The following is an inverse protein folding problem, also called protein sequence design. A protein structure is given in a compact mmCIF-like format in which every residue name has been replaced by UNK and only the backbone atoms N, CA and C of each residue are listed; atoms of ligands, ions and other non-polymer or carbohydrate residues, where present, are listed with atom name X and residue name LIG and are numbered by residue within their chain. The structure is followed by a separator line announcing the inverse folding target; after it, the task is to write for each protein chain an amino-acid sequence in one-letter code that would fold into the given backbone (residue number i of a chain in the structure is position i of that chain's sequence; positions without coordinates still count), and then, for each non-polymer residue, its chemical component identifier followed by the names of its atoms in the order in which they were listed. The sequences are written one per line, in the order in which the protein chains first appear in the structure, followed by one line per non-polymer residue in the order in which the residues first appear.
data_IF_778438145792
#
_entry.id   IF_778438145792
#
_cell.length_a   1.000
_cell.length_b   1.000
_cell.length_c   1.000
_cell.angle_alpha   90.00
_cell.angle_beta   90.00
_cell.angle_gamma   90.00
#
_symmetry.space_group_name_H-M   'P 1'
#
loop_
_entity.id
_entity.type
_entity.pdbx_description
1 polymer ?
#
# COMPACT_ATOMS: atom_id res chain seq x y z
N UNK A 1 0.19 9.94 -20.63
CA UNK A 1 0.13 10.04 -18.41
C UNK A 1 -0.60 9.41 -17.89
N UNK A 2 0.47 9.13 -16.80
CA UNK A 2 -0.25 7.75 -15.88
C UNK A 2 -1.05 9.21 -14.98
N UNK A 3 -2.37 8.73 -14.32
CA UNK A 3 -3.11 9.85 -13.33
C UNK A 3 -2.28 9.97 -11.84
N UNK A 4 -2.34 11.30 -11.86
CA UNK A 4 -1.49 11.92 -10.58
C UNK A 4 -2.04 10.89 -9.49
N UNK A 5 -1.95 10.63 -8.39
CA UNK A 5 -2.10 10.23 -7.25
C UNK A 5 -2.07 11.91 -6.12
N UNK A 6 -3.92 12.34 -6.90
CA UNK A 6 -4.29 13.34 -5.62
C UNK A 6 -4.46 12.77 -4.81
N UNK A 7 -3.13 13.19 -3.53
CA UNK A 7 -3.62 13.42 -2.12
C UNK A 7 -4.86 14.47 -2.16
N UNK A 8 -6.21 13.71 -2.11
CA UNK A 8 -7.45 14.93 -1.60
C UNK A 8 -6.75 15.25 0.00
N UNK A 9 -6.58 16.94 -0.98
CA UNK A 9 -6.60 17.66 0.68
C UNK A 9 -8.26 17.83 0.44
N UNK A 10 -8.42 17.43 1.87
CA UNK A 10 -9.71 17.46 2.20
C UNK A 10 -9.97 18.75 2.69
N UNK A 11 -10.87 19.49 2.79
CA UNK A 11 -11.38 21.13 3.02
C UNK A 11 -10.65 21.63 3.99
N UNK A 12 -9.86 22.95 4.17
CA UNK A 12 -9.14 23.42 4.96
C UNK A 12 -10.77 24.24 5.56
N UNK A 13 -10.72 23.20 7.24
CA UNK A 13 -11.39 23.74 8.49
C UNK A 13 -11.38 23.17 9.55
N UNK A 14 -10.48 24.01 9.83
CA UNK A 14 -10.02 23.73 11.67
C UNK A 14 -8.95 23.07 12.18
N UNK A 15 -8.28 24.09 13.09
CA UNK A 15 -7.22 23.65 13.83
C UNK A 15 -7.24 22.30 14.49
N UNK A 16 -6.05 21.93 13.97
CA UNK A 16 -5.29 20.92 15.31
C UNK A 16 -3.64 21.03 15.07
N UNK A 17 -2.99 21.56 15.49
CA UNK A 17 -1.46 21.59 15.99
C UNK A 17 -1.42 19.54 17.01
N UNK A 18 -1.90 18.90 16.24
CA UNK A 18 -2.34 17.66 16.54
C UNK A 18 -1.35 16.45 15.86
N UNK A 19 -0.86 15.38 16.45
CA UNK A 19 -0.01 14.50 15.54
C UNK A 19 -1.07 13.97 14.53
N UNK A 20 -0.12 14.21 13.25
CA UNK A 20 -0.67 13.72 12.20
C UNK A 20 -1.74 12.62 12.09
N UNK A 21 -2.71 12.48 11.40
CA UNK A 21 -3.88 11.14 11.53
C UNK A 21 -2.94 9.61 11.24
N UNK A 22 -3.19 8.30 11.86
CA UNK A 22 -2.46 7.43 11.84
C UNK A 22 -2.48 7.00 10.88
N UNK A 23 -3.28 7.49 9.79
CA UNK A 23 -3.57 7.09 8.11
C UNK A 23 -2.27 8.05 7.62
N UNK A 24 -2.12 8.78 7.52
CA UNK A 24 -1.19 10.03 7.24
C UNK A 24 0.24 9.48 7.44
N UNK A 25 0.59 9.15 9.10
CA UNK A 25 1.99 8.10 9.28
C UNK A 25 2.24 6.98 8.72
N UNK A 26 1.21 6.31 8.37
CA UNK A 26 1.22 4.68 7.85
C UNK A 26 1.73 5.33 6.33
N UNK A 27 1.21 6.20 5.70
CA UNK A 27 1.37 6.51 4.44
C UNK A 27 2.88 7.28 3.62
N UNK A 28 3.17 7.92 4.83
CA UNK A 28 4.36 8.87 4.94
C UNK A 28 5.77 7.65 4.87
N UNK A 29 5.52 6.74 5.96
CA UNK A 29 6.57 5.54 6.16
C UNK A 29 6.23 4.27 5.08
N UNK A 30 5.34 4.21 4.46
CA UNK A 30 5.01 3.60 3.17
C UNK A 30 5.75 3.76 2.06
N UNK A 31 5.70 5.58 2.09
CA UNK A 31 6.29 6.15 0.92
C UNK A 31 7.69 6.21 0.84
N UNK A 32 8.18 6.38 2.02
CA UNK A 32 9.73 6.58 2.80
C UNK A 32 10.36 4.47 2.40
N UNK A 33 9.57 4.00 2.88
CA UNK A 33 10.04 2.31 2.21
C UNK A 33 10.17 2.05 0.95
N UNK A 34 9.44 2.81 0.04
CA UNK A 34 8.99 2.00 -1.11
C UNK A 34 9.89 2.71 -2.18
N UNK A 35 10.49 4.10 -2.27
CA UNK A 35 11.57 5.28 -2.70
C UNK A 35 12.57 5.21 -1.57
N UNK A 36 12.43 4.15 -1.21
CA UNK A 36 14.35 3.71 -0.09
C UNK A 36 15.04 5.34 0.20
N UNK A 37 14.00 6.26 0.82
CA UNK A 37 14.59 7.88 1.15
C UNK A 37 15.22 7.56 2.08
N UNK A 38 15.46 6.42 3.31
CA UNK A 38 16.57 6.34 4.15
C UNK A 38 17.92 6.31 3.65
N UNK A 39 17.92 5.12 2.77
CA UNK A 39 19.12 4.75 2.21
C UNK A 39 19.86 5.94 1.16
N UNK A 40 18.86 6.90 0.43
CA UNK A 40 19.26 7.81 -0.44
C UNK A 40 19.84 9.22 0.64
N UNK A 41 19.17 9.35 1.75
CA UNK A 41 19.62 9.71 3.03
C UNK A 41 21.25 10.03 3.30
N UNK A 42 21.44 8.79 3.28
CA UNK A 42 22.28 7.87 3.74
C UNK A 42 23.75 7.83 3.01
N UNK A 43 23.50 7.88 1.08
CA UNK A 43 24.63 8.18 0.13
C UNK A 43 25.12 9.21 0.55
N UNK A 44 23.91 10.42 0.26
CA UNK A 44 24.27 11.54 0.51
C UNK A 44 24.92 12.22 1.70
N UNK A 45 24.14 11.83 2.67
CA UNK A 45 25.36 12.19 3.58
C UNK A 45 26.94 11.75 3.86
N UNK A 46 26.66 10.39 3.36
CA UNK A 46 28.29 9.64 3.09
C UNK A 46 29.21 10.35 2.33
N UNK A 47 28.80 10.98 1.15
CA UNK A 47 29.30 12.12 0.04
C UNK A 47 29.47 13.37 0.43
N UNK A 48 28.98 13.65 1.56
CA UNK A 48 29.10 15.04 1.71
C UNK A 48 30.11 15.20 2.67
N UNK A 49 30.32 14.11 3.90
CA UNK A 49 30.80 14.12 4.49
C UNK A 49 32.52 13.18 4.20
N UNK A 50 33.08 12.68 3.04
CA UNK A 50 33.98 12.29 2.68
C UNK A 50 34.36 13.13 1.89
N UNK A 51 33.80 14.19 1.08
CA UNK A 51 33.90 15.64 -0.13
C UNK A 51 34.20 16.86 0.51
N UNK A 52 33.40 17.00 1.84
CA UNK A 52 33.28 18.12 2.42
C UNK A 52 33.81 19.35 1.61
N UNK A 53 32.25 19.67 0.38
CA UNK A 53 32.51 20.50 0.17
C UNK A 53 32.61 22.08 0.57
N UNK A 54 32.95 23.02 0.19
CA UNK A 54 32.89 24.32 0.44
C UNK A 54 31.13 24.79 0.22
N UNK A 55 30.85 24.77 -1.28
CA UNK A 55 29.18 24.76 -1.42
C UNK A 55 28.49 23.41 -1.84
N UNK A 56 27.76 23.01 -0.08
CA UNK A 56 27.45 22.06 0.23
C UNK A 56 25.98 21.37 -0.59
N UNK A 57 25.39 22.28 -0.84
CA UNK A 57 24.23 22.70 -1.76
C UNK A 57 23.94 22.21 -3.40
N UNK A 58 25.09 22.71 -3.98
CA UNK A 58 25.21 22.98 -5.14
C UNK A 58 26.04 21.38 -5.29
N UNK A 59 26.81 20.69 -4.14
CA UNK A 59 27.15 19.32 -4.58
C UNK A 59 26.10 18.17 -4.40
N UNK A 60 25.30 18.74 -3.47
CA UNK A 60 24.35 17.63 -3.12
C UNK A 60 23.58 17.69 -4.39
N UNK A 61 23.28 19.03 -5.12
CA UNK A 61 22.23 18.98 -6.85
C UNK A 61 22.97 17.97 -7.26
N UNK A 62 24.02 18.03 -7.51
CA UNK A 62 25.13 17.49 -8.77
C UNK A 62 25.18 16.22 -8.46
N UNK A 63 25.10 15.44 -7.05
CA UNK A 63 25.21 13.92 -6.26
C UNK A 63 23.95 13.35 -6.91
N UNK A 64 22.91 14.36 -6.35
CA UNK A 64 21.21 13.64 -7.02
C UNK A 64 21.31 13.62 -8.81
N UNK A 65 22.33 13.98 -9.63
CA UNK A 65 21.97 13.84 -11.25
C UNK A 65 23.11 12.58 -11.50
N UNK A 66 24.15 12.59 -10.86
CA UNK A 66 25.38 11.79 -11.28
C UNK A 66 25.91 10.62 -10.16
N UNK A 67 25.21 10.29 -9.50
CA UNK A 67 25.72 9.12 -8.33
C UNK A 67 25.18 7.76 -9.05
N UNK A 68 26.38 6.99 -9.18
CA UNK A 68 25.83 5.36 -9.82
C UNK A 68 25.24 4.77 -8.76
N UNK A 69 25.48 4.67 -7.92
CA UNK A 69 24.93 4.43 -6.23
C UNK A 69 23.20 4.60 -5.84
N UNK A 70 23.15 6.13 -6.59
CA UNK A 70 21.55 6.59 -6.35
C UNK A 70 20.72 6.23 -7.30
N UNK A 71 21.64 6.06 -8.92
CA UNK A 71 20.80 5.35 -9.78
C UNK A 71 20.47 4.02 -9.32
N UNK A 72 21.42 3.12 -9.20
CA UNK A 72 21.23 2.16 -8.66
C UNK A 72 20.64 1.18 -7.87
N UNK A 73 19.68 2.72 -6.54
CA UNK A 73 19.10 2.79 -5.47
C UNK A 73 17.79 2.83 -6.38
N UNK A 74 17.89 3.64 -6.96
CA UNK A 74 16.16 4.15 -7.66
C UNK A 74 15.65 2.93 -8.30
N UNK A 75 16.82 2.37 -9.13
CA UNK A 75 16.45 0.82 -10.21
C UNK A 75 15.79 -0.24 -8.99
N UNK A 76 16.08 -0.15 -7.95
CA UNK A 76 16.17 -1.37 -6.91
C UNK A 76 14.56 -0.88 -6.24
N UNK A 77 14.72 0.04 -6.26
CA UNK A 77 13.44 0.80 -5.55
C UNK A 77 11.82 0.44 -6.48
N UNK A 78 12.76 1.21 -7.68
CA UNK A 78 11.86 0.12 -8.48
C UNK A 78 10.84 -1.08 -8.51
N UNK A 79 12.07 -1.77 -8.44
CA UNK A 79 11.76 -3.67 -8.47
C UNK A 79 11.00 -3.61 -7.32
N UNK A 80 11.45 -2.99 -6.19
CA UNK A 80 10.79 -3.45 -5.25
C UNK A 80 9.00 -2.82 -4.94
N UNK A 81 8.87 -1.86 -5.17
CA UNK A 81 7.13 -1.46 -5.98
C UNK A 81 6.06 -2.61 -6.50
N UNK A 82 7.02 -3.33 -6.87
CA UNK A 82 6.54 -4.72 -7.83
C UNK A 82 6.24 -6.01 -6.74
N UNK A 83 5.28 -6.77 -6.90
CA UNK A 83 5.08 -7.72 -6.63
C UNK A 83 5.77 -8.53 -7.42
N UNK A 84 7.15 -9.01 -7.00
CA UNK A 84 7.92 -10.09 -8.05
C UNK A 84 7.35 -11.57 -8.04
N UNK A 85 6.57 -11.99 -6.64
CA UNK A 85 6.22 -13.44 -6.51
C UNK A 85 5.25 -13.55 -7.61
N UNK A 86 5.54 -15.61 -7.82
CA UNK A 86 4.78 -16.14 -8.95
C UNK A 86 3.30 -15.52 -8.80
N UNK A 87 2.58 -15.75 -10.23
CA UNK A 87 1.31 -15.21 -10.09
C UNK A 87 0.66 -16.54 -8.66
N UNK A 88 1.17 -17.59 -9.10
CA UNK A 88 0.61 -18.88 -7.98
C UNK A 88 0.48 -18.53 -6.84
N UNK A 89 1.60 -18.04 -6.33
CA UNK A 89 1.76 -17.42 -5.05
C UNK A 89 1.06 -16.11 -4.36
N UNK A 90 0.74 -15.36 -5.23
CA UNK A 90 -0.34 -14.26 -5.17
C UNK A 90 -1.09 -14.78 -4.64
N UNK A 91 -2.07 -15.80 -5.98
CA UNK A 91 -3.09 -16.21 -5.78
C UNK A 91 -3.49 -17.13 -4.54
N UNK A 92 -2.30 -17.85 -3.92
CA UNK A 92 -2.63 -18.51 -2.49
C UNK A 92 -3.08 -17.68 -1.55
N UNK A 93 -2.18 -16.62 -1.47
CA UNK A 93 -2.44 -15.20 -0.05
C UNK A 93 -3.33 -14.72 -0.14
N UNK A 94 -4.01 -14.56 -1.59
CA UNK A 94 -5.30 -14.03 -1.73
C UNK A 94 -6.16 -14.82 -1.06
N UNK A 95 -6.07 -16.05 -1.18
CA UNK A 95 -7.29 -16.97 -0.98
C UNK A 95 -6.75 -17.32 0.53
N UNK A 96 -5.74 -17.19 1.15
CA UNK A 96 -5.71 -17.38 2.36
C UNK A 96 -6.40 -16.19 3.08
N UNK A 97 -5.81 -15.03 2.78
CA UNK A 97 -6.75 -13.37 3.31
C UNK A 97 -8.50 -13.93 3.02
N UNK A 98 -8.94 -14.21 1.57
CA UNK A 98 -10.29 -14.26 1.64
C UNK A 98 -10.83 -15.49 2.53
N UNK A 99 -10.22 -16.33 3.08
CA UNK A 99 -10.67 -17.54 4.12
C UNK A 99 -10.47 -16.71 5.70
N UNK A 100 -9.65 -16.16 5.89
CA UNK A 100 -9.38 -15.40 7.25
C UNK A 100 -10.73 -14.28 7.36
N UNK A 101 -11.08 -13.63 6.15
CA UNK A 101 -12.11 -12.86 6.40
C UNK A 101 -13.82 -13.16 6.47
N UNK A 102 -13.86 -14.25 5.87
CA UNK A 102 -14.57 -15.61 6.10
C UNK A 102 -14.88 -15.98 7.59
N UNK A 103 -13.96 -16.61 7.89
CA UNK A 103 -13.87 -16.64 9.43
C UNK A 103 -13.86 -15.86 10.47
N UNK A 104 -13.86 -14.70 9.92
CA UNK A 104 -14.02 -13.03 10.77
C UNK A 104 -15.60 -13.09 10.54
N UNK A 105 -15.93 -12.80 9.50
CA UNK A 105 -17.26 -12.69 9.33
C UNK A 105 -17.88 -13.49 10.05
N UNK A 106 -17.96 -15.18 10.29
CA UNK A 106 -18.70 -15.92 10.93
C UNK A 106 -18.57 -15.59 12.39
N UNK A 107 -17.81 -15.03 12.85
CA UNK A 107 -17.20 -14.68 14.36
C UNK A 107 -18.02 -13.16 15.11
N UNK A 108 -17.85 -12.31 13.83
CA UNK A 108 -18.09 -10.90 14.25
C UNK A 108 -18.84 -10.09 13.69
N UNK A 109 -19.68 -11.00 12.78
CA UNK A 109 -20.82 -10.37 11.84
C UNK A 109 -22.12 -10.05 12.89
N UNK A 110 -22.21 -8.83 12.78
CA UNK A 110 -23.93 -8.46 13.69
C UNK A 110 -25.31 -9.07 12.68
N UNK A 111 -25.55 -9.86 12.34
CA UNK A 111 -26.27 -10.34 11.63
C UNK A 111 -25.87 -11.65 11.28
N UNK A 112 -26.48 -12.90 11.70
CA UNK A 112 -26.34 -14.47 11.91
C UNK A 112 -26.47 -15.49 10.66
N UNK A 113 -27.63 -14.64 9.67
CA UNK A 113 -27.50 -15.12 8.54
C UNK A 113 -26.67 -15.34 7.59
N UNK A 114 -26.34 -13.58 7.39
CA UNK A 114 -25.39 -13.46 7.12
C UNK A 114 -23.91 -13.82 7.96
N UNK A 115 -23.46 -13.88 8.52
CA UNK A 115 -22.51 -14.36 9.15
C UNK A 115 -22.01 -16.10 8.52
N UNK A 116 -22.93 -16.91 8.60
CA UNK A 116 -22.94 -17.96 7.93
C UNK A 116 -22.91 -18.58 6.86
N UNK A 117 -23.17 -17.36 5.58
CA UNK A 117 -23.01 -17.14 4.56
C UNK A 117 -21.84 -18.09 3.87
N UNK A 118 -22.20 -18.44 2.51
CA UNK A 118 -21.16 -19.34 1.72
C UNK A 118 -20.05 -17.96 0.90
N UNK A 119 -20.62 -16.81 1.40
CA UNK A 119 -19.86 -15.57 0.64
C UNK A 119 -19.81 -14.95 1.62
N UNK A 120 -18.37 -13.95 0.97
CA UNK A 120 -18.25 -12.64 1.64
C UNK A 120 -19.24 -11.59 1.83
N UNK A 121 -19.94 -10.78 2.91
CA UNK A 121 -20.96 -10.06 2.81
C UNK A 121 -20.01 -8.63 2.75
N UNK A 122 -20.43 -8.34 1.79
CA UNK A 122 -20.01 -6.17 1.16
C UNK A 122 -19.69 -5.76 2.42
N UNK A 123 -21.06 -5.37 3.20
CA UNK A 123 -20.80 -4.75 4.39
C UNK A 123 -19.78 -5.10 5.28
N UNK A 124 -19.53 -6.36 5.59
CA UNK A 124 -18.71 -6.88 6.11
C UNK A 124 -17.32 -6.46 5.95
N UNK A 125 -17.20 -6.81 4.68
CA UNK A 125 -15.75 -6.43 3.78
C UNK A 125 -15.36 -5.50 4.06
N UNK A 126 -15.89 -4.18 3.72
CA UNK A 126 -15.50 -3.28 3.52
C UNK A 126 -15.25 -2.81 5.30
N UNK A 127 -16.06 -2.69 6.03
CA UNK A 127 -15.99 -2.20 7.91
C UNK A 127 -14.94 -3.22 7.77
N UNK A 128 -14.60 -4.47 7.42
CA UNK A 128 -13.14 -5.36 8.54
C UNK A 128 -12.29 -4.14 7.73
N UNK A 129 -12.16 -3.97 6.63
CA UNK A 129 -11.01 -3.59 5.74
C UNK A 129 -10.14 -2.28 6.47
N UNK A 130 -11.64 -1.39 7.09
CA UNK A 130 -11.09 -0.29 7.82
C UNK A 130 -10.12 -0.43 9.47
N UNK A 131 -10.50 -1.66 9.89
CA UNK A 131 -9.46 -1.58 10.77
C UNK A 131 -8.22 -2.03 10.83
N UNK A 132 -7.35 -1.80 11.45
CA UNK A 132 -5.64 -1.53 11.86
C UNK A 132 -5.53 -3.17 11.66
N UNK A 133 -6.32 -4.20 12.85
CA UNK A 133 -5.71 -5.71 12.44
C UNK A 133 -5.66 -6.43 11.48
N UNK A 134 -6.89 -6.07 10.14
CA UNK A 134 -6.55 -6.20 9.40
C UNK A 134 -5.86 -5.72 8.17
N UNK A 135 -5.76 -4.51 8.40
CA UNK A 135 -4.88 -3.72 7.57
C UNK A 135 -3.41 -4.39 7.81
N UNK A 136 -2.93 -4.33 9.32
CA UNK A 136 -1.73 -5.02 9.97
C UNK A 136 -1.56 -6.14 9.13
N UNK A 137 -2.68 -7.38 9.11
CA UNK A 137 -2.36 -8.13 8.66
C UNK A 137 -2.09 -8.25 6.66
N UNK A 138 -3.16 -7.78 6.55
CA UNK A 138 -2.76 -7.17 4.56
C UNK A 138 -1.34 -6.69 4.49
N UNK A 139 -0.91 -6.03 5.07
CA UNK A 139 0.70 -5.47 4.94
C UNK A 139 1.95 -6.48 5.25
N UNK A 140 1.16 -7.38 6.51
CA UNK A 140 2.63 -8.53 6.22
C UNK A 140 2.40 -9.59 4.85
N UNK A 141 0.67 -9.68 4.15
CA UNK A 141 0.96 -10.72 3.11
C UNK A 141 1.52 -9.66 1.32
N UNK A 142 0.88 -8.87 1.81
CA UNK A 142 1.30 -7.50 0.35
C UNK A 142 1.94 -6.30 0.44
N UNK A 143 3.50 -6.50 1.08
CA UNK A 143 3.63 -5.13 1.79
C UNK A 143 3.94 -3.79 1.04
N UNK A 144 4.11 -4.06 -0.02
CA UNK A 144 4.36 -2.97 -0.93
C UNK A 144 2.66 -2.67 -1.72
N UNK A 145 1.90 -3.46 -1.81
CA UNK A 145 0.11 -3.65 -2.38
C UNK A 145 -0.72 -3.55 -1.36
N UNK A 146 -0.62 -3.56 0.03
CA UNK A 146 -1.69 -3.71 0.92
C UNK A 146 -2.78 -2.37 0.77
N UNK A 147 -2.02 -1.43 0.82
CA UNK A 147 -2.95 -0.05 0.23
C UNK A 147 -3.79 0.17 -0.88
N UNK A 148 -3.74 -0.11 -1.66
CA UNK A 148 -3.58 -0.09 -3.42
C UNK A 148 -5.21 -1.03 -3.02
N UNK A 149 -4.64 -2.27 -2.44
CA UNK A 149 -6.10 -3.45 -2.48
C UNK A 149 -7.15 -2.98 -1.34
N UNK A 150 -6.59 -2.25 -0.60
CA UNK A 150 -7.73 -1.53 0.45
C UNK A 150 -8.57 -0.57 -0.19
N UNK A 151 -7.53 0.55 -0.60
CA UNK A 151 -8.33 1.57 -1.64
C UNK A 151 -9.40 1.29 -2.42
N UNK A 152 -9.05 0.15 -3.30
CA UNK A 152 -9.75 -0.11 -4.13
C UNK A 152 -11.41 -0.58 -3.80
N UNK A 153 -11.05 -1.37 -2.96
CA UNK A 153 -12.16 -2.18 -2.35
C UNK A 153 -12.95 -1.04 -1.48
N UNK A 154 -12.72 -0.03 -1.02
CA UNK A 154 -12.94 1.09 -0.04
C UNK A 154 -14.08 2.12 -1.46
N UNK A 155 -13.34 2.26 -1.87
CA UNK A 155 -13.22 3.09 -3.31
C UNK A 155 -14.84 2.72 -4.22
N UNK A 156 -14.32 1.18 -4.53
CA UNK A 156 -15.72 0.52 -5.63
C UNK A 156 -16.95 -0.19 -4.36
N UNK A 157 -16.87 0.29 -3.13
CA UNK A 157 -18.14 -0.50 -2.26
C UNK A 157 -19.30 -0.38 -2.98
N UNK A 158 -19.86 0.61 -3.73
CA UNK A 158 -21.21 0.56 -4.57
C UNK A 158 -21.25 -0.33 -5.66
N UNK A 159 -20.02 -0.79 -6.20
CA UNK A 159 -20.06 -1.65 -7.36
C UNK A 159 -19.83 -3.31 -7.24
N UNK A 160 -19.55 -3.38 -5.73
CA UNK A 160 -19.25 -4.61 -5.59
C UNK A 160 -20.43 -5.56 -5.18
N UNK A 161 -20.58 -6.86 -5.44
CA UNK A 161 -22.00 -7.54 -5.15
C UNK A 161 -22.29 -7.72 -3.70
N UNK A 162 -23.32 -8.10 -3.22
CA UNK A 162 -23.81 -7.84 -1.84
C UNK A 162 -23.23 -8.97 -0.84
N UNK A 163 -22.76 -10.15 -1.98
CA UNK A 163 -22.44 -11.11 -1.68
C UNK A 163 -20.85 -11.65 -2.62
N UNK A 164 -19.55 -11.55 -2.29
CA UNK A 164 -18.44 -11.46 -2.77
C UNK A 164 -18.07 -13.29 -2.81
N UNK A 165 -18.18 -14.12 -3.95
CA UNK A 165 -17.25 -15.31 -4.18
C UNK A 165 -15.62 -15.31 -3.96
N UNK A 166 -15.53 -16.22 -3.36
CA UNK A 166 -13.71 -16.00 -3.59
C UNK A 166 -13.13 -16.01 -4.89
N UNK A 167 -13.78 -16.49 -5.90
CA UNK A 167 -13.04 -15.99 -7.38
C UNK A 167 -13.15 -15.08 -7.90
N UNK A 168 -14.63 -14.38 -7.68
CA UNK A 168 -14.85 -12.72 -7.89
C UNK A 168 -13.31 -11.95 -6.90
N UNK A 169 -13.12 -11.87 -5.63
CA UNK A 169 -12.20 -11.06 -4.85
C UNK A 169 -10.55 -11.70 -4.88
N UNK A 170 -10.71 -13.32 -5.43
CA UNK A 170 -9.61 -13.26 -6.21
C UNK A 170 -8.89 -12.45 -7.83
N UNK A 171 -10.03 -12.46 -8.36
CA UNK A 171 -9.81 -11.95 -9.78
C UNK A 171 -9.61 -10.67 -9.45
N UNK A 172 -10.74 -9.74 -8.89
CA UNK A 172 -10.48 -8.57 -8.50
C UNK A 172 -8.88 -7.87 -7.52
N UNK A 173 -8.57 -9.13 -7.00
CA UNK A 173 -7.29 -8.71 -5.87
C UNK A 173 -6.08 -9.00 -7.28
N UNK A 174 -6.51 -9.87 -8.11
CA UNK A 174 -5.16 -9.84 -9.00
C UNK A 174 -5.34 -8.99 -9.55
N UNK A 175 -5.92 -8.52 -10.76
CA UNK A 175 -6.28 -7.20 -11.21
C UNK A 175 -5.41 -6.14 -10.79
N UNK A 176 -5.96 -5.67 -9.21
CA UNK A 176 -4.97 -4.46 -8.73
C UNK A 176 -3.79 -4.74 -8.80
N UNK A 177 -3.02 -6.35 -8.31
CA UNK A 177 -1.91 -6.46 -8.32
C UNK A 177 -1.06 -6.55 -9.72
N UNK A 178 -1.93 -6.78 -10.79
CA UNK A 178 -1.29 -6.36 -11.93
C UNK A 178 -1.31 -5.10 -12.54
N UNK A 179 -2.25 -4.01 -12.44
CA UNK A 179 -2.34 -3.01 -13.14
C UNK A 179 -1.36 -2.11 -12.66
N UNK A 180 -0.56 -2.44 -11.26
CA UNK A 180 0.95 -2.04 -10.88
C UNK A 180 1.72 -2.28 -11.66
N UNK A 181 1.83 -3.41 -12.20
CA UNK A 181 3.08 -4.04 -13.00
C UNK A 181 3.37 -3.53 -14.44
N UNK A 182 1.83 -2.87 -14.87
CA UNK A 182 2.01 -1.85 -16.01
C UNK A 182 2.15 -0.62 -16.21
N UNK A 183 2.23 -0.10 -15.09
CA UNK A 183 2.38 1.74 -14.68
C UNK A 183 3.84 2.21 -14.60
#
# INVERSE_FOLDING_TARGET
MPPSRVIRQRDSNMLGDGPPPTEVLDAMSSYAESHQVQEMLHILLTRLLETQPLDSLEFLIQTLQKDDQLDALEKKAALQRFDLRREKTKKQLVLQLYKRLMALQRTQHTDKLEAQGVHLARGFLTSQLRLDATRCHMQKLFPSHYRDLLAWFIAHEGELPAAIPAEQFTKTCMQVLRMQASA
#
